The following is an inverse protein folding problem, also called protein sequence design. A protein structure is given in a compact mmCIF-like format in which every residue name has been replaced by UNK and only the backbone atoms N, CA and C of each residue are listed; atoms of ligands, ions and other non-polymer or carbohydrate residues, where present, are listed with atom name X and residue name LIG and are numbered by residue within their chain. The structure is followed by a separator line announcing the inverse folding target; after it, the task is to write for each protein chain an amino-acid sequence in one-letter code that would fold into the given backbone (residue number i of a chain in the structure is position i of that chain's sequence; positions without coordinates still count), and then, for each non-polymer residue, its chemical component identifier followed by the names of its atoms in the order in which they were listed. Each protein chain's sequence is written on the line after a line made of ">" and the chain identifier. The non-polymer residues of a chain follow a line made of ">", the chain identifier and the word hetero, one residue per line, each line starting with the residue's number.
data_IF_364207511382
#
_entry.id   IF_364207511382
#
_cell.length_a   1.000
_cell.length_b   1.000
_cell.length_c   1.000
_cell.angle_alpha   90.00
_cell.angle_beta   90.00
_cell.angle_gamma   90.00
#
_symmetry.space_group_name_H-M   'P 1'
#
loop_
_entity.id
_entity.type
_entity.pdbx_description
1 polymer ?
#
# COMPACT_ATOMS: atom_id res chain seq x y z
N UNK A 1 5.65 -14.51 -7.73
CA UNK A 1 5.08 -15.15 -8.24
C UNK A 1 3.75 -15.41 -7.44
N UNK A 2 3.93 -16.28 -6.04
CA UNK A 2 2.97 -16.30 -5.05
C UNK A 2 2.46 -15.21 -4.80
N UNK A 3 3.12 -14.27 -4.15
CA UNK A 3 2.62 -12.92 -3.45
C UNK A 3 1.75 -11.71 -4.41
N UNK A 4 1.98 -12.08 -5.95
CA UNK A 4 1.52 -11.14 -7.08
C UNK A 4 0.28 -12.25 -7.07
N UNK A 5 0.13 -13.24 -6.97
CA UNK A 5 -1.09 -14.20 -7.44
C UNK A 5 -2.81 -13.85 -6.60
N UNK A 6 -3.43 -12.69 -7.74
CA UNK A 6 -4.70 -12.83 -7.07
C UNK A 6 -5.81 -13.41 -6.41
N UNK A 7 -5.53 -14.77 -7.03
CA UNK A 7 -6.43 -15.82 -6.63
C UNK A 7 -6.15 -16.70 -5.78
N UNK A 8 -5.09 -17.00 -5.33
CA UNK A 8 -4.51 -18.13 -4.07
C UNK A 8 -3.17 -17.77 -3.87
N UNK A 9 -3.01 -16.61 -3.60
CA UNK A 9 -1.24 -16.09 -3.32
C UNK A 9 -1.71 -16.45 -1.88
N UNK A 10 -2.28 -15.58 -1.30
CA UNK A 10 -2.35 -16.08 0.39
C UNK A 10 -2.61 -17.26 0.62
N UNK A 11 -3.00 -18.42 0.08
CA UNK A 11 -3.05 -19.58 0.37
C UNK A 11 -1.92 -20.53 0.55
N UNK A 12 -1.33 -19.91 -1.23
CA UNK A 12 -0.26 -20.34 -1.39
C UNK A 12 1.13 -19.72 -0.46
N UNK A 13 1.23 -18.54 -0.02
CA UNK A 13 2.16 -18.32 0.74
C UNK A 13 2.30 -18.99 1.99
N UNK A 14 0.89 -19.49 2.80
CA UNK A 14 0.61 -19.91 3.86
C UNK A 14 1.24 -21.16 3.77
N UNK A 15 0.72 -21.96 3.30
CA UNK A 15 1.28 -23.10 2.78
C UNK A 15 2.95 -23.48 2.75
N UNK A 16 3.47 -22.32 2.06
CA UNK A 16 5.11 -22.34 1.91
C UNK A 16 5.49 -21.77 3.31
N UNK A 17 5.07 -21.12 4.43
CA UNK A 17 5.34 -20.70 5.45
C UNK A 17 5.27 -21.97 6.80
N UNK A 18 3.86 -22.75 6.45
CA UNK A 18 4.23 -23.85 6.94
C UNK A 18 4.85 -25.38 6.87
N UNK A 19 5.02 -25.05 5.39
CA UNK A 19 5.70 -26.50 5.08
C UNK A 19 7.31 -26.65 4.82
N UNK A 20 7.63 -24.95 4.55
CA UNK A 20 9.20 -24.72 4.02
C UNK A 20 9.46 -23.37 4.72
N UNK A 21 9.40 -23.23 6.12
CA UNK A 21 9.47 -22.24 6.29
C UNK A 21 10.68 -21.62 6.69
N UNK A 22 11.88 -22.54 6.33
CA UNK A 22 13.16 -22.27 6.36
C UNK A 22 14.07 -22.21 5.24
N UNK A 23 13.12 -22.63 4.23
CA UNK A 23 14.01 -22.71 2.56
C UNK A 23 13.13 -21.26 1.86
N UNK A 24 12.20 -20.88 2.51
CA UNK A 24 11.69 -19.26 2.01
C UNK A 24 12.21 -18.02 2.93
N UNK A 25 12.86 -16.96 2.43
CA UNK A 25 13.63 -16.17 2.76
C UNK A 25 12.09 -14.83 2.27
N UNK A 26 11.40 -13.95 3.28
CA UNK A 26 11.03 -12.90 2.97
C UNK A 26 11.61 -11.71 2.25
N UNK A 27 11.36 -11.28 0.90
CA UNK A 27 12.37 -10.50 0.35
C UNK A 27 11.39 -9.14 -0.05
N UNK A 28 12.09 -7.77 0.22
CA UNK A 28 10.83 -6.67 -0.30
C UNK A 28 10.20 -7.28 -1.69
N UNK A 29 11.17 -7.51 -2.72
CA UNK A 29 10.48 -7.91 -4.02
C UNK A 29 8.73 -8.55 -3.81
N UNK A 30 9.02 -9.69 -2.43
CA UNK A 30 7.76 -10.42 -2.04
C UNK A 30 6.80 -9.64 -1.18
N UNK A 31 7.02 -8.32 -0.65
CA UNK A 31 6.24 -7.45 0.15
C UNK A 31 5.52 -6.62 -0.87
N UNK A 32 6.45 -6.13 -1.71
CA UNK A 32 6.02 -5.04 -2.62
C UNK A 32 5.07 -5.71 -3.54
N UNK A 33 5.32 -6.70 -4.14
CA UNK A 33 4.63 -7.95 -4.75
C UNK A 33 2.90 -8.21 -4.17
N UNK A 34 3.02 -8.47 -2.68
CA UNK A 34 1.47 -8.28 -2.00
C UNK A 34 1.46 -7.04 -1.81
N UNK A 35 2.07 -5.91 -1.39
CA UNK A 35 1.42 -4.53 -0.93
C UNK A 35 0.48 -3.53 -2.78
N UNK A 36 0.88 -4.45 -3.98
CA UNK A 36 0.10 -3.73 -5.39
C UNK A 36 -0.60 -5.06 -5.37
N UNK A 37 -0.86 -6.40 -5.10
CA UNK A 37 -1.97 -7.35 -5.26
C UNK A 37 -3.07 -7.18 -5.06
N UNK A 38 -3.94 -6.66 -6.44
CA UNK A 38 -5.56 -5.92 -6.15
C UNK A 38 -6.37 -7.47 -5.77
N UNK A 39 -6.09 -9.00 -5.22
CA UNK A 39 -6.74 -9.65 -5.36
C UNK A 39 -6.70 -9.83 -3.63
N UNK A 40 -5.33 -10.28 -3.20
CA UNK A 40 -5.57 -11.03 -1.69
C UNK A 40 -4.24 -10.12 -1.48
N UNK A 41 -3.92 -8.83 -1.74
CA UNK A 41 -2.38 -8.12 -0.98
C UNK A 41 -2.65 -8.38 0.47
N UNK A 42 -3.73 -7.39 0.69
CA UNK A 42 -3.75 -7.35 2.79
C UNK A 42 -3.97 -8.47 3.47
N UNK A 43 -4.24 -9.81 2.94
CA UNK A 43 -4.21 -10.74 3.18
C UNK A 43 -2.64 -11.42 3.90
N UNK A 44 -2.06 -11.23 2.74
CA UNK A 44 -0.74 -11.82 2.27
C UNK A 44 0.25 -10.67 3.17
N UNK A 45 0.02 -9.70 2.96
CA UNK A 45 0.89 -8.42 3.95
C UNK A 45 0.92 -9.27 5.45
N UNK A 46 -0.78 -9.09 5.90
CA UNK A 46 -0.95 -9.20 7.36
C UNK A 46 -0.36 -10.89 7.81
N UNK A 47 -0.73 -11.77 6.94
CA UNK A 47 -0.09 -12.98 6.88
C UNK A 47 1.96 -12.54 7.28
N UNK A 48 2.43 -12.14 6.36
CA UNK A 48 3.56 -11.74 6.73
C UNK A 48 4.07 -11.23 7.59
N UNK A 49 3.06 -10.32 7.97
CA UNK A 49 3.43 -9.61 9.42
C UNK A 49 3.40 -10.08 10.94
N UNK A 50 2.56 -11.23 10.48
CA UNK A 50 2.35 -11.84 11.80
C UNK A 50 3.11 -12.75 11.93
N UNK A 51 3.96 -13.73 10.87
CA UNK A 51 4.28 -14.98 10.82
C UNK A 51 6.44 -14.39 10.86
N UNK A 52 6.26 -13.53 9.79
CA UNK A 52 7.71 -12.89 9.88
C UNK A 52 8.35 -11.60 9.57
N UNK A 53 7.78 -11.15 10.82
CA UNK A 53 7.82 -9.50 11.13
C UNK A 53 9.29 -8.86 10.79
N UNK A 54 10.10 -9.74 11.28
CA UNK A 54 11.67 -9.44 11.65
C UNK A 54 12.09 -9.27 10.16
N UNK A 55 11.48 -10.06 9.35
CA UNK A 55 12.19 -10.09 7.71
C UNK A 55 11.59 -9.34 6.96
N UNK A 56 10.08 -8.66 7.57
CA UNK A 56 9.59 -7.24 6.39
C UNK A 56 10.56 -6.27 6.68
N UNK A 57 11.13 -5.05 5.79
CA UNK A 57 11.06 -4.13 6.02
C UNK A 57 9.83 -3.10 5.39
N UNK A 58 9.75 -2.36 5.76
CA UNK A 58 8.96 -1.60 4.92
C UNK A 58 9.41 -0.15 4.30
N UNK A 59 9.33 -0.25 2.88
CA UNK A 59 10.51 0.59 2.22
C UNK A 59 9.52 1.74 1.64
N UNK A 60 9.77 3.10 0.88
CA UNK A 60 8.95 3.98 -0.08
C UNK A 60 8.25 3.05 -1.25
N UNK A 61 8.97 2.10 -1.49
CA UNK A 61 8.43 1.27 -3.14
C UNK A 61 7.37 0.17 -2.68
N UNK A 62 7.33 0.07 -1.42
CA UNK A 62 6.23 -0.94 -0.73
C UNK A 62 4.78 -0.19 -1.10
N UNK A 63 4.99 1.05 0.20
CA UNK A 63 4.49 1.79 0.14
C UNK A 63 3.42 2.88 -0.92
N UNK A 64 4.39 3.19 -1.87
CA UNK A 64 3.99 3.46 -3.31
C UNK A 64 3.28 2.32 -4.15
N UNK A 65 3.18 1.52 -4.29
CA UNK A 65 3.00 0.09 -4.48
C UNK A 65 1.35 0.16 -3.96
N UNK A 66 1.08 0.06 -2.57
CA UNK A 66 -0.15 0.05 -1.98
C UNK A 66 -1.09 0.95 -2.38
N UNK A 67 -0.44 2.30 -2.48
CA UNK A 67 -0.78 3.69 -2.88
C UNK A 67 -1.74 3.53 -4.04
N UNK A 68 -0.80 2.95 -5.07
CA UNK A 68 -1.16 2.79 -6.25
C UNK A 68 -2.04 1.45 -7.17
N UNK A 69 -2.72 0.82 -5.98
CA UNK A 69 -3.23 -0.92 -5.53
C UNK A 69 -4.69 -0.10 -5.78
N UNK A 70 -5.76 -0.22 -6.94
CA UNK A 70 -7.16 -0.10 -6.90
C UNK A 70 -7.71 -0.86 -6.21
N UNK A 71 -7.53 -1.50 -5.31
CA UNK A 71 -8.66 -2.59 -5.25
C UNK A 71 -8.76 -3.17 -3.51
N UNK A 72 -7.01 -3.52 -3.04
CA UNK A 72 -6.72 -2.83 -1.86
C UNK A 72 -5.96 -2.08 -1.33
N UNK A 73 -5.60 -1.37 -2.15
CA UNK A 73 -4.71 -0.24 -1.50
C UNK A 73 -4.93 0.67 -0.08
N UNK A 74 -5.89 0.53 0.11
CA UNK A 74 -6.23 1.47 1.14
C UNK A 74 -6.13 0.66 2.71
N UNK A 75 -6.72 -0.96 2.25
CA UNK A 75 -6.72 -1.70 3.64
C UNK A 75 -4.96 -2.44 3.29
N UNK A 76 -3.95 -2.22 2.92
CA UNK A 76 -2.44 -2.23 2.38
C UNK A 76 -2.26 -1.34 3.41
N UNK A 77 -2.72 -0.06 3.32
CA UNK A 77 -1.63 1.41 3.90
C UNK A 77 -2.22 1.20 5.68
N UNK A 78 -3.41 1.22 5.77
CA UNK A 78 -3.89 0.78 7.10
C UNK A 78 -3.08 0.33 8.03
N UNK A 79 -3.06 -1.65 7.26
CA UNK A 79 -2.13 -2.42 7.75
C UNK A 79 -0.18 -1.86 8.11
N UNK A 80 0.60 -1.35 7.31
CA UNK A 80 1.57 -1.04 7.20
C UNK A 80 1.63 0.24 8.02
N UNK A 81 0.32 1.68 8.37
CA UNK A 81 -0.03 2.35 9.17
C UNK A 81 -0.07 2.06 10.79
N UNK A 82 -0.61 0.96 10.96
CA UNK A 82 -1.18 0.40 12.44
C UNK A 82 0.18 -0.09 12.90
N UNK A 83 0.70 -0.92 11.93
CA UNK A 83 2.04 -2.30 12.61
C UNK A 83 3.11 -2.16 12.32
N UNK A 84 3.45 -0.96 11.46
CA UNK A 84 4.95 -0.31 11.34
C UNK A 84 4.76 0.82 10.49
N UNK A 85 4.39 1.91 11.33
CA UNK A 85 4.03 3.45 11.52
C UNK A 85 5.57 3.93 11.51
N UNK A 86 6.44 3.58 12.25
CA UNK A 86 8.17 4.43 12.41
C UNK A 86 8.88 4.06 11.18
N UNK A 87 8.04 3.07 10.15
CA UNK A 87 8.80 2.91 8.69
C UNK A 87 8.73 3.61 7.92
N UNK A 88 7.06 3.94 7.60
CA UNK A 88 6.40 4.56 6.72
C UNK A 88 7.07 5.90 6.72
N UNK A 89 7.73 5.95 5.89
CA UNK A 89 7.70 7.92 5.10
C UNK A 89 6.83 7.55 4.04
N UNK A 90 5.87 8.94 4.24
CA UNK A 90 5.06 9.98 3.25
C UNK A 90 5.67 10.87 2.61
N UNK A 91 6.09 10.44 1.19
CA UNK A 91 6.73 11.05 0.06
C UNK A 91 5.96 11.90 -1.14
N UNK A 92 6.45 12.55 -1.66
CA UNK A 92 5.46 13.57 -2.98
C UNK A 92 5.07 12.13 -4.00
N UNK A 93 5.69 10.94 -3.91
CA UNK A 93 5.55 9.91 -4.99
C UNK A 93 4.18 8.84 -4.59
N UNK A 94 4.55 9.11 -3.08
CA UNK A 94 3.17 8.32 -2.80
C UNK A 94 1.80 8.75 -2.71
N UNK A 95 2.19 9.98 -2.33
CA UNK A 95 0.51 10.86 -2.43
C UNK A 95 -0.07 11.07 -3.73
N UNK A 96 1.12 11.51 -4.91
CA UNK A 96 1.02 11.38 -6.21
C UNK A 96 0.32 10.18 -7.14
N UNK A 97 0.69 8.73 -6.38
CA UNK A 97 0.06 7.45 -6.75
C UNK A 97 -1.18 7.30 -6.30
N UNK A 98 -1.48 7.57 -4.95
CA UNK A 98 -2.82 7.82 -4.47
C UNK A 98 -3.71 8.56 -4.82
N UNK A 99 -3.39 9.73 -5.36
CA UNK A 99 -3.91 10.68 -6.35
C UNK A 99 -4.50 10.69 -7.07
N UNK A 100 -3.33 9.81 -8.23
CA UNK A 100 -3.87 9.17 -10.17
C UNK A 100 -4.88 7.68 -9.47
N UNK A 101 -4.64 6.97 -8.33
CA UNK A 101 -5.61 5.74 -8.19
C UNK A 101 -7.30 6.14 -8.51
N UNK A 102 -7.20 5.50 -9.40
CA UNK A 102 -8.83 5.15 -9.59
C UNK A 102 -10.00 4.73 -9.01
N UNK A 103 -9.59 3.72 -8.05
CA UNK A 103 -9.70 2.59 -7.25
C UNK A 103 -9.84 3.74 -5.57
N UNK A 104 -9.07 3.33 -4.97
CA UNK A 104 -9.14 3.27 -3.27
C UNK A 104 -8.10 4.24 -3.43
N UNK A 105 -8.09 5.65 -4.47
CA UNK A 105 -7.16 6.42 -4.49
C UNK A 105 -7.36 7.58 -3.40
N UNK A 106 -9.12 8.10 -2.60
CA UNK A 106 -9.18 8.79 -2.13
C UNK A 106 -9.44 8.32 -0.60
N UNK A 107 -9.96 7.12 -0.45
CA UNK A 107 -9.86 6.49 0.82
C UNK A 107 -7.99 6.38 1.59
N UNK A 108 -7.10 5.62 0.28
CA UNK A 108 -5.38 6.00 0.53
C UNK A 108 -5.16 7.67 1.41
N UNK A 109 -5.35 8.43 0.58
CA UNK A 109 -5.61 10.12 0.56
C UNK A 109 -6.04 10.58 2.11
N UNK A 110 -7.12 9.93 2.32
CA UNK A 110 -8.06 9.96 3.35
C UNK A 110 -6.92 9.84 4.96
N UNK A 111 -6.75 8.22 4.62
CA UNK A 111 -5.69 7.12 5.59
C UNK A 111 -4.44 8.25 5.85
N UNK A 112 -3.56 8.67 4.50
CA UNK A 112 -2.13 9.46 4.66
C UNK A 112 -2.75 10.84 5.60
N UNK A 113 -3.37 11.41 5.17
CA UNK A 113 -3.79 12.85 6.00
C UNK A 113 -3.80 12.16 7.57
N UNK A 114 -4.58 11.29 8.26
CA UNK A 114 -5.16 11.44 9.19
C UNK A 114 -4.07 10.50 9.98
N UNK A 115 -2.77 10.53 8.79
CA UNK A 115 -1.67 9.65 10.31
C UNK A 115 -0.51 10.64 9.93
N UNK A 116 -0.33 11.27 8.96
CA UNK A 116 0.88 11.53 8.24
C UNK A 116 0.52 13.13 8.09
N UNK A 117 -0.11 14.05 7.89
CA UNK A 117 -0.35 14.85 7.52
C UNK A 117 0.93 15.98 7.19
N UNK A 118 1.31 16.31 8.74
CA UNK A 118 2.90 16.91 8.62
C UNK A 118 3.86 16.55 8.03
N UNK A 119 3.83 15.21 7.07
CA UNK A 119 4.78 14.81 5.68
C UNK A 119 4.07 15.01 4.23
N UNK A 120 2.79 15.88 4.20
CA UNK A 120 2.47 16.08 3.08
C UNK A 120 2.55 17.28 2.32
N UNK A 121 3.15 17.60 1.43
CA UNK A 121 3.65 18.69 0.46
C UNK A 121 2.59 18.97 -0.34
N UNK A 122 1.60 19.69 -0.39
CA UNK A 122 0.51 19.79 -1.83
C UNK A 122 1.29 20.12 -3.01
N UNK A 123 1.58 19.35 -4.23
CA UNK A 123 2.39 20.44 -5.27
C UNK A 123 1.64 20.15 -6.12
N UNK A 124 2.14 20.65 -7.28
CA UNK A 124 0.99 21.06 -8.84
C UNK A 124 1.38 19.48 -9.44
N UNK A 125 1.96 18.70 -9.05
CA UNK A 125 2.01 17.43 -9.84
C UNK A 125 1.26 16.22 -9.15
N UNK A 126 1.29 16.71 -7.73
CA UNK A 126 -0.09 16.26 -7.10
C UNK A 126 -1.73 16.20 -7.48
N UNK A 127 -1.61 17.84 -7.95
CA UNK A 127 -3.18 18.07 -8.19
C UNK A 127 -3.05 17.69 -9.59
N UNK A 128 -2.14 17.53 -10.26
CA UNK A 128 -2.49 16.53 -11.68
C UNK A 128 -2.97 15.79 -12.02
N UNK A 129 -2.27 14.81 -11.04
CA UNK A 129 -2.75 13.87 -10.86
C UNK A 129 -4.25 13.12 -10.46
N UNK A 130 -4.83 13.95 -9.52
CA UNK A 130 -5.73 14.15 -8.79
C UNK A 130 -7.02 14.44 -10.15
N UNK A 131 -6.43 15.67 -10.84
CA UNK A 131 -7.46 16.72 -11.83
C UNK A 131 -7.31 15.36 -13.12
N UNK A 132 -6.08 14.71 -13.10
CA UNK A 132 -6.46 13.50 -14.40
C UNK A 132 -7.12 12.22 -13.31
N UNK A 133 -7.48 11.97 -12.60
CA UNK A 133 -8.06 10.79 -11.69
C UNK A 133 -9.81 10.95 -12.31
N UNK A 134 -10.30 10.23 -13.33
CA UNK A 134 -11.68 10.43 -13.41
C UNK A 134 -12.73 10.02 -12.83
N UNK A 135 -12.39 8.85 -12.21
CA UNK A 135 -13.31 8.27 -11.13
C UNK A 135 -13.64 9.43 -9.57
N UNK A 136 -12.77 9.72 -9.19
CA UNK A 136 -12.52 9.92 -7.52
C UNK A 136 -11.52 11.68 -7.67
N UNK A 137 -10.57 12.25 -8.54
CA UNK A 137 -10.49 13.43 -8.75
C UNK A 137 -10.82 14.32 -8.15
N UNK A 138 -12.11 14.56 -8.34
CA UNK A 138 -13.19 15.72 -7.31
C UNK A 138 -13.19 15.43 -5.97
N UNK A 139 -12.95 14.04 -5.24
CA UNK A 139 -13.08 13.66 -4.22
C UNK A 139 -11.92 13.90 -3.72
N UNK A 140 -10.58 13.36 -4.34
CA UNK A 140 -9.56 13.67 -3.69
C UNK A 140 -8.77 14.87 -3.96
N UNK A 141 -9.18 15.87 -4.54
CA UNK A 141 -8.95 17.27 -4.63
C UNK A 141 -9.82 18.13 -3.83
N UNK A 142 -10.99 17.89 -2.90
CA UNK A 142 -11.35 17.90 -2.04
C UNK A 142 -10.64 17.89 -0.42
N UNK A 143 -10.27 16.76 -0.35
CA UNK A 143 -8.90 15.93 1.11
C UNK A 143 -8.03 16.80 0.78
N UNK A 144 -7.12 16.84 -0.05
CA UNK A 144 -6.23 17.66 -0.26
C UNK A 144 -6.30 19.29 0.00
N UNK A 145 -7.69 19.99 0.00
CA UNK A 145 -7.67 21.04 0.57
C UNK A 145 -8.60 21.74 1.96
N UNK A 146 -8.78 20.29 1.91
CA UNK A 146 -8.92 20.30 3.55
C UNK A 146 -8.38 20.58 4.93
N UNK A 147 -6.99 20.21 4.72
CA UNK A 147 -5.93 19.84 5.56
C UNK A 147 -5.11 20.76 5.12
#
# INVERSE_FOLDING_TARGET
>A
AAASNSGNGAKVIELLLDRRAEEVTITEDIVKAAAGNSGNGAEVIELLLDRRAEEVTITEDIVKAAAGNSDNGAEVIELLLDRRAEEVTITEDIVKAAAGNSGNGAEVIELLLDHREDQITITEDIVKAAAGNWRNGAKVMELLQGH
#
